data_IF_974528906098
#
_entry.id   IF_974528906098
#
_cell.length_a   1.000
_cell.length_b   1.000
_cell.length_c   1.000
_cell.angle_alpha   90.00
_cell.angle_beta   90.00
_cell.angle_gamma   90.00
#
_symmetry.space_group_name_H-M   'P 1'
#
loop_
_entity.id
_entity.type
_entity.pdbx_description
1 polymer ?
#
# COMPACT_ATOMS: atom_id res chain seq x y z
N UNK A 1 4.57 28.14 10.65
CA UNK A 1 5.80 28.12 11.34
C UNK A 1 5.32 26.91 12.16
N UNK A 2 5.26 25.78 12.39
CA UNK A 2 5.62 24.51 13.83
C UNK A 2 6.75 24.14 14.17
N UNK A 3 6.29 24.71 16.02
CA UNK A 3 7.80 24.58 16.69
C UNK A 3 8.25 23.18 17.01
N UNK A 4 7.71 22.60 16.33
CA UNK A 4 8.35 20.85 17.42
C UNK A 4 8.29 20.16 16.05
N UNK A 5 10.03 20.19 15.68
CA UNK A 5 10.55 18.63 15.76
C UNK A 5 10.51 17.24 16.49
N UNK A 6 9.60 16.87 16.72
CA UNK A 6 9.57 15.91 18.08
C UNK A 6 9.52 14.69 17.01
N UNK A 7 10.87 14.12 17.18
CA UNK A 7 10.55 12.78 16.48
C UNK A 7 9.86 11.53 16.98
N UNK A 8 9.13 10.91 16.47
CA UNK A 8 8.11 9.91 16.93
C UNK A 8 8.51 8.46 17.35
N UNK A 9 8.34 7.23 17.59
CA UNK A 9 8.88 6.34 18.16
C UNK A 9 10.15 5.09 17.12
N UNK A 10 9.73 5.95 15.81
CA UNK A 10 10.76 5.21 14.27
C UNK A 10 11.72 5.99 14.58
N UNK A 11 11.75 7.35 15.22
CA UNK A 11 13.18 7.88 15.75
C UNK A 11 13.09 9.30 14.06
N UNK A 12 12.08 9.24 13.29
CA UNK A 12 11.88 10.12 12.40
C UNK A 12 10.57 11.32 12.52
N UNK A 13 10.85 12.15 11.97
CA UNK A 13 9.49 13.22 11.95
C UNK A 13 9.01 13.76 10.14
N UNK A 14 8.41 14.79 10.71
CA UNK A 14 8.03 15.49 9.37
C UNK A 14 8.95 15.90 8.50
N UNK A 15 10.01 16.34 9.07
CA UNK A 15 11.19 17.00 8.36
C UNK A 15 11.90 15.86 8.21
N UNK A 16 11.60 14.89 7.94
CA UNK A 16 12.96 13.33 7.51
C UNK A 16 12.37 13.43 6.20
N UNK A 17 13.48 13.06 5.31
CA UNK A 17 13.38 12.68 4.35
C UNK A 17 13.25 11.50 3.86
N UNK A 18 12.46 10.96 2.74
CA UNK A 18 12.49 9.71 2.24
C UNK A 18 13.99 8.92 2.48
N UNK A 19 14.81 9.33 2.04
CA UNK A 19 15.78 8.71 2.08
C UNK A 19 16.91 8.68 3.15
N UNK A 20 16.29 9.63 4.46
CA UNK A 20 16.81 9.57 5.47
C UNK A 20 16.10 7.94 6.21
N UNK A 21 14.67 8.46 6.03
CA UNK A 21 14.26 6.92 6.61
C UNK A 21 14.40 5.89 5.75
N UNK A 22 14.64 5.63 4.90
CA UNK A 22 15.50 4.60 3.85
C UNK A 22 16.48 4.04 4.26
N UNK A 23 17.50 5.12 4.72
CA UNK A 23 18.72 4.61 5.09
C UNK A 23 19.57 3.92 5.81
N UNK A 24 20.42 2.61 4.66
CA UNK A 24 20.75 0.96 5.27
C UNK A 24 19.79 0.50 4.82
N UNK A 25 18.78 0.46 4.16
CA UNK A 25 17.80 -0.55 3.35
C UNK A 25 18.20 -0.88 2.13
N UNK A 26 18.30 -2.43 1.94
CA UNK A 26 18.52 -3.25 0.97
C UNK A 26 17.60 -3.80 0.65
N UNK A 27 16.36 -3.35 -0.59
CA UNK A 27 15.74 -3.79 -1.07
C UNK A 27 15.59 -4.31 -2.40
N UNK A 28 17.29 -4.90 -2.78
CA UNK A 28 17.55 -5.40 -3.87
C UNK A 28 16.85 -6.62 -3.89
N UNK A 29 16.44 -7.30 -4.88
CA UNK A 29 15.59 -8.75 -5.18
C UNK A 29 13.99 -8.15 -5.03
N UNK A 30 13.46 -7.67 -4.04
CA UNK A 30 12.18 -7.16 -4.39
C UNK A 30 11.41 -6.49 -5.37
N UNK A 31 9.86 -6.71 -5.57
CA UNK A 31 9.35 -6.02 -6.64
C UNK A 31 7.95 -5.22 -5.99
N UNK A 32 8.35 -3.67 -6.12
CA UNK A 32 7.04 -2.74 -5.90
C UNK A 32 6.44 -2.34 -7.03
N UNK A 33 5.02 -2.52 -6.53
CA UNK A 33 3.86 -1.68 -7.35
C UNK A 33 3.80 -0.35 -7.31
N UNK A 34 4.09 1.15 -7.29
CA UNK A 34 3.24 2.28 -6.73
C UNK A 34 2.51 2.82 -7.47
N UNK A 35 1.64 3.11 -7.49
CA UNK A 35 0.23 3.85 -7.71
C UNK A 35 0.16 5.77 -7.88
N UNK A 36 0.04 6.15 -9.29
CA UNK A 36 0.52 8.06 -9.16
C UNK A 36 1.45 8.31 -9.09
N UNK A 37 2.66 7.40 -9.56
CA UNK A 37 3.73 7.46 -9.62
C UNK A 37 4.68 8.71 -10.36
N UNK A 38 3.46 9.47 -10.88
CA UNK A 38 3.61 10.47 -12.09
C UNK A 38 4.17 11.64 -11.51
N UNK A 39 3.90 11.77 -10.02
CA UNK A 39 4.04 13.09 -9.34
C UNK A 39 4.01 12.67 -8.01
N UNK A 40 4.88 13.79 -7.16
CA UNK A 40 4.68 14.03 -5.58
C UNK A 40 4.84 12.68 -5.10
N UNK A 41 4.37 12.58 -3.97
CA UNK A 41 4.50 11.69 -2.84
C UNK A 41 5.05 10.55 -3.50
N UNK A 42 3.75 9.73 -4.69
CA UNK A 42 4.39 9.01 -5.54
C UNK A 42 5.92 8.29 -6.27
N UNK A 43 5.87 9.88 -7.14
CA UNK A 43 7.16 9.80 -7.65
C UNK A 43 8.65 9.48 -7.07
N UNK A 44 8.35 9.96 -5.48
CA UNK A 44 9.64 9.76 -4.37
C UNK A 44 9.43 9.18 -3.89
N UNK A 45 8.27 8.00 -3.79
CA UNK A 45 8.05 6.87 -3.35
C UNK A 45 9.07 6.12 -4.32
N UNK A 46 8.78 6.20 -5.67
CA UNK A 46 9.35 4.80 -6.53
C UNK A 46 10.98 5.39 -6.72
N UNK A 47 11.59 6.53 -6.60
CA UNK A 47 12.96 7.06 -7.01
C UNK A 47 13.45 6.33 -5.33
N UNK A 48 12.91 6.52 -4.33
CA UNK A 48 13.66 6.34 -3.20
C UNK A 48 13.93 4.54 -3.18
N UNK A 49 12.40 4.12 -3.28
CA UNK A 49 12.79 2.46 -3.42
C UNK A 49 13.36 1.83 -4.55
N UNK A 50 14.29 2.74 -5.89
CA UNK A 50 14.59 2.65 -7.08
C UNK A 50 16.08 2.54 -6.44
N UNK A 51 16.12 3.70 -5.70
CA UNK A 51 17.64 4.21 -4.85
C UNK A 51 17.75 2.77 -4.03
N UNK A 52 17.10 2.36 -3.05
CA UNK A 52 17.22 1.47 -2.52
C UNK A 52 17.06 -0.25 -3.25
N UNK A 53 17.06 -0.43 -4.48
CA UNK A 53 17.21 -1.42 -5.54
C UNK A 53 16.11 -2.41 -5.75
N UNK A 54 14.98 -1.56 -5.12
CA UNK A 54 13.61 -2.51 -5.60
C UNK A 54 13.51 -2.03 -6.90
N UNK A 55 12.76 -3.27 -7.33
CA UNK A 55 12.28 -2.99 -8.79
C UNK A 55 10.95 -2.56 -8.81
N UNK A 56 11.03 -1.13 -9.79
CA UNK A 56 9.73 -0.84 -9.45
C UNK A 56 8.93 -0.56 -10.51
N UNK A 57 7.53 -1.21 -10.46
CA UNK A 57 6.22 -0.94 -11.55
C UNK A 57 5.65 0.72 -11.27
N UNK A 58 5.85 1.67 -11.75
CA UNK A 58 4.94 2.90 -11.87
C UNK A 58 3.52 2.46 -12.32
N UNK A 59 2.61 2.66 -11.86
CA UNK A 59 1.38 3.01 -12.29
C UNK A 59 0.92 4.42 -12.16
N UNK A 60 0.48 4.79 -13.55
CA UNK A 60 0.40 6.18 -14.08
C UNK A 60 -0.36 5.98 -15.09
N UNK A 61 -1.38 7.22 -14.83
CA UNK A 61 -2.77 7.37 -15.62
C UNK A 61 -2.10 8.12 -16.81
N UNK A 62 -1.00 8.89 -16.71
CA UNK A 62 -0.62 9.54 -18.00
C UNK A 62 1.20 9.28 -18.34
N UNK A 63 1.11 8.10 -19.43
CA UNK A 63 2.48 7.22 -19.35
C UNK A 63 3.33 8.64 -19.84
N UNK A 64 2.90 9.66 -20.16
CA UNK A 64 3.84 10.58 -20.99
C UNK A 64 4.87 11.25 -19.65
N UNK A 65 3.93 11.45 -18.71
CA UNK A 65 4.43 12.06 -17.31
C UNK A 65 5.07 10.87 -16.57
N UNK A 66 4.79 9.61 -16.96
CA UNK A 66 5.11 8.90 -15.85
C UNK A 66 6.92 8.43 -16.69
N UNK A 67 7.19 8.36 -18.23
CA UNK A 67 7.99 8.34 -18.89
C UNK A 67 9.07 9.47 -18.09
N UNK A 68 8.62 10.84 -18.28
CA UNK A 68 9.60 11.18 -17.59
C UNK A 68 10.13 11.41 -16.09
N UNK A 69 9.17 11.19 -15.55
CA UNK A 69 9.75 10.77 -14.45
C UNK A 69 10.77 9.70 -14.05
N UNK A 70 10.22 8.22 -14.90
CA UNK A 70 11.33 7.07 -15.23
C UNK A 70 12.48 7.71 -15.54
N UNK A 71 12.62 8.48 -16.63
CA UNK A 71 14.51 9.48 -17.25
C UNK A 71 14.87 9.96 -15.89
N UNK A 72 14.52 10.75 -15.27
CA UNK A 72 14.91 11.87 -14.32
C UNK A 72 15.44 10.44 -13.08
N UNK A 73 14.73 9.48 -12.71
CA UNK A 73 14.90 8.59 -11.68
C UNK A 73 16.26 7.25 -11.98
N UNK A 74 16.32 7.18 -13.60
CA UNK A 74 17.25 6.09 -14.28
C UNK A 74 18.56 7.73 -14.41
N UNK A 75 18.34 8.95 -14.42
CA UNK A 75 19.26 10.13 -15.03
C UNK A 75 20.21 9.98 -13.38
N UNK A 76 19.40 10.15 -12.59
CA UNK A 76 20.15 9.91 -11.43
C UNK A 76 20.70 8.80 -10.71
N UNK A 77 19.91 7.52 -11.01
CA UNK A 77 20.16 6.49 -10.18
C UNK A 77 20.32 5.23 -11.39
N UNK A 78 21.05 5.39 -12.55
CA UNK A 78 21.48 4.44 -13.43
C UNK A 78 21.38 3.01 -13.78
N UNK A 79 21.53 2.59 -12.59
CA UNK A 79 21.46 1.23 -12.02
C UNK A 79 19.98 0.69 -11.55
N UNK A 80 19.15 1.81 -11.59
CA UNK A 80 17.84 1.59 -11.37
C UNK A 80 17.05 0.61 -12.22
N UNK A 81 15.92 -0.08 -11.45
CA UNK A 81 14.91 -1.14 -12.31
C UNK A 81 13.42 -0.57 -12.16
N UNK A 82 13.40 0.31 -13.15
CA UNK A 82 11.93 1.01 -12.80
C UNK A 82 11.09 0.89 -14.20
N UNK A 83 10.19 0.65 -14.32
CA UNK A 83 8.77 0.88 -15.53
C UNK A 83 7.54 1.16 -15.07
N UNK A 84 7.53 1.78 -16.25
CA UNK A 84 5.85 2.46 -15.95
C UNK A 84 4.66 1.46 -16.89
N UNK A 85 3.75 1.63 -16.36
CA UNK A 85 2.53 1.09 -16.79
C UNK A 85 1.16 1.75 -16.75
N UNK A 86 0.56 1.58 -17.75
CA UNK A 86 -0.98 2.30 -17.82
C UNK A 86 -2.04 1.95 -16.56
N UNK A 87 -2.39 2.72 -15.54
CA UNK A 87 -3.00 2.40 -14.62
C UNK A 87 -4.14 3.55 -14.24
N UNK A 88 -5.15 3.79 -15.26
CA UNK A 88 -6.35 4.61 -14.53
C UNK A 88 -7.38 4.20 -13.35
N UNK A 89 -7.19 4.54 -11.91
CA UNK A 89 -7.94 3.83 -10.92
C UNK A 89 -9.44 4.60 -11.34
N UNK A 90 -9.53 5.42 -12.01
CA UNK A 90 -10.75 5.85 -12.31
C UNK A 90 -11.64 4.80 -13.10
N UNK A 91 -10.89 3.99 -13.69
CA UNK A 91 -11.76 2.86 -14.64
C UNK A 91 -11.47 1.20 -14.13
N UNK A 92 -12.28 0.88 -13.77
CA UNK A 92 -12.53 -0.92 -13.07
C UNK A 92 -12.01 -1.36 -14.55
N UNK A 93 -12.05 -1.53 -15.48
CA UNK A 93 -11.74 -2.32 -16.54
C UNK A 93 -10.26 -1.62 -17.12
N UNK A 94 -9.72 -0.48 -16.80
CA UNK A 94 -7.86 -0.26 -16.60
C UNK A 94 -7.22 -1.26 -15.45
N UNK A 95 -8.33 -0.84 -14.33
CA UNK A 95 -7.76 -1.86 -13.19
C UNK A 95 -7.13 -3.23 -13.55
N UNK A 96 -8.35 -3.74 -14.32
CA UNK A 96 -8.21 -5.23 -14.27
C UNK A 96 -7.50 -5.87 -15.76
N UNK A 97 -7.06 -4.85 -16.14
CA UNK A 97 -6.16 -4.97 -17.51
C UNK A 97 -4.99 -4.39 -16.83
N UNK A 98 -4.72 -3.29 -16.15
CA UNK A 98 -2.96 -3.46 -15.45
C UNK A 98 -2.52 -4.81 -14.39
N UNK A 99 -3.53 -4.86 -13.83
CA UNK A 99 -3.45 -6.35 -12.84
C UNK A 99 -3.13 -7.48 -13.75
N UNK A 100 -3.79 -7.89 -14.50
CA UNK A 100 -3.56 -8.80 -16.00
C UNK A 100 -2.19 -8.75 -16.27
N UNK A 101 -1.97 -7.54 -16.80
CA UNK A 101 -0.45 -7.16 -17.60
C UNK A 101 0.35 -7.78 -16.32
N UNK A 102 0.37 -7.07 -15.24
CA UNK A 102 1.46 -7.27 -14.40
C UNK A 102 1.28 -8.76 -13.87
N UNK A 103 0.43 -9.86 -13.71
CA UNK A 103 0.45 -11.08 -13.09
C UNK A 103 0.99 -11.79 -14.44
N UNK A 104 0.46 -11.60 -15.78
CA UNK A 104 0.69 -12.15 -17.18
C UNK A 104 2.48 -12.03 -16.66
N UNK A 105 3.00 -11.18 -16.48
CA UNK A 105 4.85 -10.77 -16.37
C UNK A 105 5.84 -11.93 -15.62
N UNK A 106 4.88 -12.93 -15.01
CA UNK A 106 5.29 -13.72 -14.24
C UNK A 106 6.02 -12.95 -13.04
N UNK A 107 6.07 -11.55 -12.82
CA UNK A 107 7.24 -11.02 -11.89
C UNK A 107 6.32 -11.10 -10.48
N UNK A 108 7.20 -11.32 -9.60
CA UNK A 108 7.03 -11.37 -8.07
C UNK A 108 6.27 -10.37 -7.87
N UNK A 109 5.60 -9.79 -6.62
CA UNK A 109 5.23 -9.09 -6.31
C UNK A 109 5.26 -8.72 -4.54
N UNK A 110 5.98 -7.63 -4.10
CA UNK A 110 6.35 -7.51 -2.82
C UNK A 110 5.74 -6.53 -2.06
N UNK A 111 5.86 -5.16 -2.28
CA UNK A 111 5.39 -4.64 -2.16
C UNK A 111 4.58 -3.74 -2.80
N UNK A 112 2.67 -3.22 -2.25
CA UNK A 112 2.17 -2.43 -3.07
C UNK A 112 1.39 -1.70 -2.50
N UNK A 113 1.90 -0.34 -3.40
CA UNK A 113 1.37 1.23 -2.38
C UNK A 113 0.84 1.92 -3.64
N UNK A 114 -0.42 1.67 -2.55
CA UNK A 114 -1.86 2.39 -2.76
C UNK A 114 -1.13 3.57 -2.74
N UNK A 115 -1.21 4.55 -3.14
CA UNK A 115 -0.60 6.18 -2.85
C UNK A 115 -1.78 7.19 -3.82
N UNK A 116 -2.50 6.70 -5.42
CA UNK A 116 -2.66 7.88 -6.33
C UNK A 116 -4.17 8.50 -5.52
N UNK A 117 -4.06 9.61 -5.48
CA UNK A 117 -5.25 9.68 -5.44
C UNK A 117 -6.06 11.40 -6.22
N UNK A 118 -7.15 11.50 -6.27
CA UNK A 118 -7.41 13.50 -6.42
C UNK A 118 -8.32 13.67 -4.96
N UNK A 119 -8.23 15.08 -4.90
CA UNK A 119 -8.57 15.47 -4.24
C UNK A 119 -9.39 17.11 -4.28
N UNK A 120 -10.24 17.03 -3.79
CA UNK A 120 -11.55 18.59 -3.42
C UNK A 120 -11.50 18.78 -4.63
N UNK A 121 -11.76 18.06 -5.98
CA UNK A 121 -12.28 18.22 -6.95
C UNK A 121 -13.69 18.57 -7.35
N UNK A 122 -14.28 18.86 -8.13
CA UNK A 122 -15.59 19.34 -8.44
C UNK A 122 -16.32 17.85 -8.67
N UNK A 123 -17.71 17.77 -8.58
CA UNK A 123 -18.42 16.97 -9.04
C UNK A 123 -18.52 16.50 -10.13
N UNK A 124 -17.58 15.29 -10.37
CA UNK A 124 -17.44 14.63 -11.77
C UNK A 124 -18.13 12.66 -11.16
N UNK A 125 -18.55 12.28 -12.49
CA UNK A 125 -18.41 10.85 -12.58
C UNK A 125 -17.22 10.02 -13.25
N UNK A 126 -16.66 8.95 -12.57
CA UNK A 126 -15.68 7.99 -13.06
C UNK A 126 -16.46 7.17 -14.14
N UNK A 127 -15.61 6.29 -15.42
CA UNK A 127 -16.04 5.58 -16.15
C UNK A 127 -17.08 4.67 -16.53
N UNK A 128 -17.49 4.62 -14.49
CA UNK A 128 -17.86 3.21 -13.96
C UNK A 128 -19.16 4.07 -13.54
N UNK A 129 -19.54 5.13 -13.77
CA UNK A 129 -20.44 6.05 -13.16
C UNK A 129 -20.55 6.19 -11.91
N UNK A 130 -19.45 6.28 -10.81
CA UNK A 130 -18.98 6.45 -8.81
C UNK A 130 -18.63 7.80 -9.32
N UNK A 131 -18.92 8.34 -7.90
CA UNK A 131 -18.32 9.94 -7.63
C UNK A 131 -16.86 9.57 -7.91
N UNK A 132 -16.05 10.42 -8.48
CA UNK A 132 -14.96 10.33 -8.93
C UNK A 132 -13.73 10.46 -8.03
N UNK A 133 -14.02 11.23 -6.72
CA UNK A 133 -13.06 10.77 -5.29
C UNK A 133 -13.24 9.25 -5.05
N UNK A 134 -14.13 8.93 -4.65
CA UNK A 134 -14.59 7.70 -4.14
C UNK A 134 -13.69 6.63 -5.07
N UNK A 135 -14.08 6.32 -6.57
CA UNK A 135 -13.93 5.55 -7.37
C UNK A 135 -12.64 5.64 -7.28
N UNK A 136 -11.62 6.58 -7.58
CA UNK A 136 -10.25 6.68 -7.73
C UNK A 136 -9.81 6.25 -6.46
N UNK A 137 -9.70 6.65 -5.37
CA UNK A 137 -9.00 7.16 -3.94
C UNK A 137 -9.17 5.56 -3.25
N UNK A 138 -10.27 5.17 -3.46
CA UNK A 138 -10.74 4.23 -2.62
C UNK A 138 -11.48 3.12 -3.82
N UNK A 139 -12.32 2.71 -4.77
CA UNK A 139 -12.65 1.78 -5.09
C UNK A 139 -11.73 1.14 -6.52
N UNK A 140 -10.65 1.93 -7.34
CA UNK A 140 -9.82 1.22 -8.06
C UNK A 140 -8.55 0.66 -7.27
N UNK A 141 -7.84 1.19 -6.06
CA UNK A 141 -7.40 0.89 -5.19
C UNK A 141 -7.86 -0.67 -4.60
N UNK A 142 -8.99 -0.76 -3.78
CA UNK A 142 -9.81 -2.01 -3.42
C UNK A 142 -10.01 -3.18 -4.67
N UNK A 143 -10.34 -3.14 -5.43
CA UNK A 143 -10.02 -3.87 -6.78
C UNK A 143 -8.51 -4.11 -7.04
N UNK A 144 -8.23 -3.31 -7.16
CA UNK A 144 -6.01 -3.48 -7.55
C UNK A 144 -5.29 -4.43 -6.54
N UNK A 145 -5.82 -3.83 -5.45
CA UNK A 145 -5.69 -5.27 -4.22
C UNK A 145 -5.74 -6.25 -4.48
N UNK A 146 -7.26 -6.47 -4.64
CA UNK A 146 -8.34 -7.68 -4.93
C UNK A 146 -7.47 -8.78 -5.79
N UNK A 147 -7.43 -8.14 -7.05
CA UNK A 147 -7.23 -8.73 -7.61
C UNK A 147 -5.28 -9.14 -8.02
N UNK A 148 -4.88 -8.49 -7.14
CA UNK A 148 -3.26 -8.47 -6.51
C UNK A 148 -2.95 -9.61 -5.79
N UNK A 149 -3.61 -9.48 -4.67
CA UNK A 149 -3.46 -10.38 -3.28
C UNK A 149 -2.98 -11.70 -3.64
N UNK A 150 -3.17 -12.63 -4.08
CA UNK A 150 -3.01 -14.28 -4.17
C UNK A 150 -1.87 -14.02 -5.01
N UNK A 151 -1.01 -12.98 -6.01
CA UNK A 151 0.45 -13.01 -6.69
C UNK A 151 1.49 -12.61 -5.56
N UNK A 152 1.07 -11.44 -4.12
CA UNK A 152 1.65 -11.15 -2.96
C UNK A 152 1.98 -12.56 -2.15
N UNK A 153 0.64 -13.23 -2.27
CA UNK A 153 1.00 -14.27 -1.37
C UNK A 153 2.05 -15.33 -1.57
N UNK A 154 1.52 -15.93 -3.33
CA UNK A 154 2.66 -16.70 -3.63
C UNK A 154 3.98 -16.39 -3.64
N UNK A 155 4.49 -14.79 -4.20
CA UNK A 155 5.56 -14.45 -3.78
C UNK A 155 6.22 -14.23 -2.35
N UNK A 156 5.55 -14.28 -1.42
CA UNK A 156 5.41 -14.09 0.09
C UNK A 156 6.22 -15.33 0.61
N UNK A 157 5.17 -16.83 -0.07
CA UNK A 157 5.41 -17.91 0.31
C UNK A 157 6.93 -18.61 -0.75
N UNK A 158 7.44 -18.32 -1.69
CA UNK A 158 8.59 -18.69 -2.87
C UNK A 158 9.35 -18.30 -1.99
N UNK A 159 9.45 -16.92 -2.19
CA UNK A 159 10.77 -16.27 -1.10
C UNK A 159 11.09 -16.22 0.28
N UNK A 160 10.15 -16.59 0.66
CA UNK A 160 9.86 -17.06 2.62
C UNK A 160 10.13 -15.36 3.14
N UNK A 161 10.15 -14.30 2.72
CA UNK A 161 9.86 -13.15 2.91
C UNK A 161 8.48 -12.96 2.85
N UNK A 162 7.69 -11.91 3.97
CA UNK A 162 6.66 -10.81 4.03
C UNK A 162 6.45 -9.61 2.94
N UNK A 163 5.34 -9.84 1.71
CA UNK A 163 4.92 -8.60 1.78
C UNK A 163 4.22 -7.82 2.42
N UNK A 164 4.07 -6.12 1.57
CA UNK A 164 3.37 -5.52 2.56
C UNK A 164 2.33 -4.63 1.37
N UNK A 165 1.34 -4.34 1.85
CA UNK A 165 0.31 -3.12 1.16
C UNK A 165 0.16 -2.03 2.13
N UNK A 166 0.71 -0.87 1.52
CA UNK A 166 0.47 0.39 1.98
C UNK A 166 -0.69 1.14 1.22
N UNK A 167 -1.71 1.29 2.13
CA UNK A 167 -2.96 2.39 2.32
C UNK A 167 -2.90 3.57 2.21
N UNK A 168 -2.09 4.49 1.28
CA UNK A 168 -2.65 5.88 1.61
C UNK A 168 -3.45 6.85 1.93
N UNK A 169 -3.53 7.52 3.16
CA UNK A 169 -4.80 8.51 3.70
C UNK A 169 -4.44 9.31 3.68
N UNK A 170 -5.14 10.22 4.36
CA UNK A 170 -4.80 11.89 5.13
C UNK A 170 -5.83 12.38 6.06
N UNK A 171 -5.23 12.92 7.27
CA UNK A 171 -6.06 13.45 7.91
C UNK A 171 -7.41 13.93 7.39
N UNK A 172 -7.85 14.12 6.07
CA UNK A 172 -8.53 14.45 6.18
C UNK A 172 -9.79 13.25 6.25
N UNK A 173 -9.22 12.28 6.39
CA UNK A 173 -10.33 11.01 6.95
C UNK A 173 -11.21 11.71 8.27
N UNK A 174 -10.98 12.53 8.68
CA UNK A 174 -11.66 12.90 10.12
C UNK A 174 -12.47 14.38 9.77
N UNK A 175 -12.50 14.85 8.08
CA UNK A 175 -13.47 15.95 7.65
C UNK A 175 -14.34 15.06 7.14
N UNK A 176 -15.42 14.23 7.30
CA UNK A 176 -15.85 13.40 6.25
C UNK A 176 -17.59 13.91 6.91
N UNK A 177 -18.51 13.09 5.90
CA UNK A 177 -19.83 13.54 6.39
C UNK A 177 -19.81 13.12 7.42
N UNK A 178 -20.89 13.90 8.06
CA UNK A 178 -21.66 13.49 9.34
C UNK A 178 -22.11 11.99 9.97
N UNK A 179 -22.59 11.48 8.34
CA UNK A 179 -22.68 9.57 8.06
C UNK A 179 -21.23 9.02 8.21
N UNK A 180 -20.31 9.64 7.81
CA UNK A 180 -18.93 8.84 7.34
C UNK A 180 -18.83 8.89 5.91
N UNK A 181 -18.98 7.23 5.45
CA UNK A 181 -19.36 6.81 4.21
C UNK A 181 -20.95 6.73 3.89
N UNK A 182 -21.32 7.83 2.83
CA UNK A 182 -22.51 7.74 2.58
C UNK A 182 -22.71 6.86 1.24
N UNK A 183 -22.59 4.90 1.64
CA UNK A 183 -22.89 5.04 0.05
C UNK A 183 -23.79 4.88 -0.96
N UNK A 184 -25.17 5.40 0.17
CA UNK A 184 -26.54 5.17 -0.47
C UNK A 184 -27.00 6.42 -1.55
N UNK A 185 -25.26 7.35 -1.11
CA UNK A 185 -25.50 8.86 -2.00
C UNK A 185 -24.64 9.00 -1.81
N UNK A 186 -23.36 7.93 -2.67
CA UNK A 186 -21.63 8.29 -3.26
C UNK A 186 -22.25 9.22 -4.59
N UNK A 187 -23.36 9.05 -5.40
CA UNK A 187 -23.37 9.93 -6.46
C UNK A 187 -24.08 10.97 -6.23
N UNK A 188 -24.90 11.84 -5.00
CA UNK A 188 -25.32 12.70 -4.90
C UNK A 188 -24.79 14.11 -5.17
N UNK A 189 -25.48 14.60 -6.28
CA UNK A 189 -24.48 15.71 -6.31
C UNK A 189 -24.80 17.29 -5.98
N UNK A 190 -26.24 17.13 -4.92
CA UNK A 190 -26.91 18.34 -4.66
C UNK A 190 -26.15 18.64 -3.01
N UNK A 191 -26.07 17.08 -3.02
CA UNK A 191 -25.71 16.98 -1.57
C UNK A 191 -23.91 16.61 -1.07
N UNK A 192 -23.58 17.10 -2.56
CA UNK A 192 -21.84 16.95 -2.65
C UNK A 192 -20.67 18.13 -2.14
N UNK A 193 -20.18 17.70 -1.26
CA UNK A 193 -18.84 18.58 -0.56
C UNK A 193 -17.62 17.99 -0.82
N UNK A 194 -16.82 18.67 -2.01
CA UNK A 194 -15.38 18.13 -2.29
C UNK A 194 -14.57 17.80 -1.07
N UNK A 195 -14.49 18.50 -0.30
CA UNK A 195 -13.81 18.05 0.95
C UNK A 195 -14.23 17.05 1.86
N UNK A 196 -15.15 16.95 1.95
CA UNK A 196 -16.13 15.65 2.68
C UNK A 196 -15.91 14.30 1.76
N UNK A 197 -16.27 14.58 0.31
CA UNK A 197 -16.10 13.27 -0.05
C UNK A 197 -14.69 12.64 -0.44
N UNK A 198 -13.37 13.81 -0.04
CA UNK A 198 -12.08 13.54 -0.14
C UNK A 198 -12.08 12.62 1.24
N UNK A 199 -12.73 13.05 1.90
CA UNK A 199 -12.67 12.60 3.64
C UNK A 199 -12.94 11.41 3.93
N UNK A 200 -14.18 11.42 3.21
CA UNK A 200 -14.79 9.73 3.04
C UNK A 200 -14.13 8.39 2.39
N UNK A 201 -13.64 9.62 1.28
CA UNK A 201 -12.53 8.50 0.45
C UNK A 201 -11.20 7.80 1.21
N UNK A 202 -10.95 8.79 2.21
CA UNK A 202 -9.47 8.86 2.95
C UNK A 202 -9.87 7.94 4.33
N UNK A 203 -10.76 7.41 4.85
CA UNK A 203 -11.48 7.11 5.96
C UNK A 203 -11.76 5.47 5.06
N UNK A 204 -12.28 5.16 3.76
CA UNK A 204 -12.49 4.26 3.43
C UNK A 204 -11.14 3.34 3.67
N UNK A 205 -9.88 4.27 3.00
CA UNK A 205 -8.86 3.35 2.95
C UNK A 205 -7.98 2.97 4.30
N UNK A 206 -8.54 4.09 5.46
CA UNK A 206 -8.18 3.60 6.54
C UNK A 206 -9.01 1.77 6.88
N UNK A 207 -10.29 2.03 6.79
CA UNK A 207 -11.19 0.83 6.99
C UNK A 207 -10.79 -0.57 6.10
N UNK A 208 -10.56 -0.40 4.70
CA UNK A 208 -9.84 -1.29 4.29
C UNK A 208 -8.45 -1.67 4.66
N UNK A 209 -7.53 -1.28 4.86
CA UNK A 209 -6.51 -1.55 5.79
C UNK A 209 -6.31 -2.38 6.62
N UNK A 210 -7.20 -1.70 7.47
CA UNK A 210 -7.92 -2.40 9.15
C UNK A 210 -8.55 -3.98 8.22
N UNK A 211 -9.44 -3.98 7.70
CA UNK A 211 -10.49 -5.20 7.50
C UNK A 211 -9.07 -6.18 6.52
N UNK A 212 -8.62 -5.80 5.78
CA UNK A 212 -7.31 -6.72 5.21
C UNK A 212 -6.63 -7.38 6.07
N UNK A 213 -6.19 -6.48 7.02
CA UNK A 213 -5.03 -6.54 8.11
C UNK A 213 -5.57 -7.96 8.79
N UNK A 214 -7.13 -8.08 9.07
CA UNK A 214 -7.75 -9.00 9.74
C UNK A 214 -8.22 -10.22 8.89
N UNK A 215 -8.61 -10.24 8.01
CA UNK A 215 -8.50 -11.58 6.94
C UNK A 215 -7.52 -11.94 6.32
N UNK A 216 -6.16 -11.31 5.97
CA UNK A 216 -4.93 -12.09 6.02
C UNK A 216 -4.38 -12.56 7.35
N UNK A 217 -4.64 -12.29 8.57
CA UNK A 217 -4.20 -12.93 9.61
C UNK A 217 -5.10 -14.31 9.64
N UNK A 218 -6.52 -14.34 9.43
CA UNK A 218 -6.79 -15.56 9.43
C UNK A 218 -6.85 -16.38 8.21
N UNK A 219 -6.24 -16.21 7.33
CA UNK A 219 -6.17 -17.00 5.84
C UNK A 219 -4.21 -17.49 6.10
N UNK A 220 -3.70 -17.04 7.38
CA UNK A 220 -2.76 -17.97 7.71
C UNK A 220 -3.29 -19.31 7.51
N UNK A 221 -2.19 -20.28 6.98
CA UNK A 221 -2.91 -21.82 7.75
C UNK A 221 -3.06 -21.86 8.65
N UNK A 222 -3.54 -22.32 9.75
CA UNK A 222 -3.79 -22.97 10.40
C UNK A 222 -2.80 -24.29 10.80
N UNK A 223 -1.87 -24.79 10.75
CA UNK A 223 -0.97 -25.67 11.03
C UNK A 223 -1.86 -26.61 12.59
N UNK A 224 -2.44 -27.83 11.80
CA UNK A 224 -3.44 -28.29 13.26
C UNK A 224 -2.75 -28.49 14.27
N UNK A 225 -2.97 -28.09 15.13
CA UNK A 225 -2.60 -28.11 16.55
C UNK A 225 -3.69 -29.42 17.22
N UNK A 226 -3.70 -30.57 17.30
CA UNK A 226 -3.97 -31.89 17.49
C UNK A 226 -4.00 -31.08 19.03
N UNK A 227 -5.14 -31.01 19.54
CA UNK A 227 -5.29 -31.35 21.45
C UNK A 227 -4.74 -32.30 21.93
N UNK A 228 -4.48 -33.61 21.46
CA UNK A 228 -3.71 -34.19 22.01
C UNK A 228 -2.68 -34.37 22.70
N UNK A 229 -1.49 -33.81 21.87
CA UNK A 229 -0.65 -33.87 22.28
C UNK A 229 -0.21 -32.94 23.28
N UNK A 230 -0.77 -31.96 23.75
CA UNK A 230 -0.39 -31.58 25.07
C UNK A 230 -0.24 -31.99 26.21
N UNK A 231 -1.17 -33.29 26.79
CA UNK A 231 -1.07 -34.09 27.88
C UNK A 231 0.16 -34.77 28.06
N UNK A 232 1.27 -34.94 26.73
CA UNK A 232 1.69 -36.31 26.86
C UNK A 232 3.17 -35.01 27.03
N UNK A 233 3.44 -34.01 26.25
CA UNK A 233 4.75 -33.36 26.37
C UNK A 233 4.91 -32.16 28.19
N UNK A 234 3.61 -31.90 28.44
CA UNK A 234 3.99 -31.48 30.07
C UNK A 234 4.68 -32.55 30.96
N UNK A 235 4.31 -33.78 30.98
CA UNK A 235 5.51 -34.28 31.91
C UNK A 235 6.79 -34.62 31.61
N UNK A 236 7.58 -34.00 30.43
CA UNK A 236 8.38 -34.59 29.94
C UNK A 236 9.24 -33.11 29.93
N UNK A 237 8.88 -31.99 29.90
CA UNK A 237 9.08 -30.65 30.05
C UNK A 237 10.51 -30.06 31.33
N UNK A 238 10.50 -31.01 32.02
CA UNK A 238 10.78 -30.48 33.55
C UNK A 238 12.58 -31.27 33.63
N UNK A 239 13.12 -31.66 32.36
CA UNK A 239 14.14 -32.04 32.04
C UNK A 239 14.84 -31.78 30.92
N UNK A 240 15.34 -30.32 30.77
CA UNK A 240 16.84 -29.93 29.95
C UNK A 240 16.58 -28.35 29.42
N UNK A 241 17.54 -27.61 29.10
CA UNK A 241 17.12 -26.23 28.91
C UNK A 241 17.55 -26.19 27.88
N UNK A 242 17.57 -25.09 26.96
CA UNK A 242 17.91 -24.36 26.29
C UNK A 242 17.81 -24.86 24.51
N UNK A 243 17.18 -24.15 23.97
CA UNK A 243 17.90 -23.24 22.64
C UNK A 243 16.26 -22.79 21.49
N UNK A 244 16.46 -21.44 21.27
CA UNK A 244 15.71 -20.82 20.27
C UNK A 244 14.33 -21.59 19.99
N UNK A 245 13.13 -20.64 20.21
CA UNK A 245 12.14 -20.53 19.01
C UNK A 245 12.07 -19.11 18.17
N UNK A 246 12.21 -19.98 16.80
CA UNK A 246 11.70 -18.77 15.65
C UNK A 246 10.38 -18.79 15.89
N UNK A 247 9.67 -17.60 15.89
CA UNK A 247 8.30 -17.38 15.41
C UNK A 247 7.74 -16.63 14.15
N UNK A 248 7.44 -17.54 13.07
CA UNK A 248 6.76 -17.27 12.15
C UNK A 248 5.32 -17.18 12.20
N UNK A 249 5.13 -15.73 12.01
CA UNK A 249 3.64 -15.03 11.79
C UNK A 249 3.32 -14.64 10.64
N UNK A 250 2.19 -14.47 9.81
CA UNK A 250 1.46 -13.97 8.89
C UNK A 250 2.19 -13.44 7.20
N UNK A 251 2.54 -14.04 6.29
CA UNK A 251 3.48 -13.58 5.36
C UNK A 251 3.45 -12.24 4.81
N UNK A 252 2.18 -11.39 4.89
CA UNK A 252 1.86 -10.35 5.17
C UNK A 252 1.67 -8.98 5.90
N UNK A 253 2.50 -8.00 5.91
CA UNK A 253 2.55 -6.70 6.87
C UNK A 253 1.58 -5.92 6.00
N UNK A 254 0.67 -5.20 7.30
CA UNK A 254 -0.05 -3.91 6.18
C UNK A 254 -0.01 -2.89 7.27
N UNK A 255 0.67 -1.79 6.40
CA UNK A 255 0.88 -0.67 6.74
C UNK A 255 -0.65 0.84 6.19
N UNK A 256 -0.97 1.83 7.10
CA UNK A 256 -1.52 3.07 6.64
C UNK A 256 -0.46 3.98 7.06
N UNK A 257 -0.34 4.91 6.18
CA UNK A 257 -0.10 6.33 6.09
C UNK A 257 -1.20 7.38 5.88
N UNK A 258 -1.01 7.85 6.85
CA UNK A 258 -1.97 9.58 6.94
C UNK A 258 -0.74 10.52 6.66
N UNK A 259 -1.14 11.42 5.34
CA UNK A 259 -0.03 12.29 4.94
C UNK A 259 0.19 13.18 6.05
N UNK A 260 -0.67 13.51 7.54
CA UNK A 260 0.22 14.14 8.79
C UNK A 260 1.01 13.24 9.37
N UNK A 261 0.67 12.26 9.60
CA UNK A 261 1.63 10.77 9.80
C UNK A 261 2.55 10.45 9.15
N UNK A 262 3.54 11.57 8.95
CA UNK A 262 4.49 10.91 8.73
C UNK A 262 5.04 9.47 8.08
N UNK A 263 6.36 9.57 6.90
CA UNK A 263 6.93 8.66 6.66
C UNK A 263 7.48 6.95 7.36
N UNK A 264 7.07 7.10 8.73
CA UNK A 264 7.98 6.37 9.83
C UNK A 264 7.22 4.77 9.68
N UNK A 265 6.44 3.74 8.52
CA UNK A 265 6.59 3.13 8.70
C UNK A 265 6.28 2.21 7.10
N UNK A 266 7.52 3.17 6.05
CA UNK A 266 7.48 2.41 4.68
C UNK A 266 8.73 1.24 5.30
N UNK A 267 9.61 1.50 5.90
CA UNK A 267 10.85 1.17 6.20
C UNK A 267 11.17 0.42 7.00
N UNK A 268 10.87 -0.13 8.00
CA UNK A 268 10.41 -0.61 8.85
C UNK A 268 9.33 -2.07 9.17
#
# INVERSE_FOLDING_TARGET
>A
MWLFKRKGPSGFSSSSTAEEVANGINGSGLTAIVTGASSGIGSETARVLALRGVNVTMGVRNMVAGKQVKEAILKEIPSAKVDTMELDLSSLTSVRKFASEFTSSGRPLNLLVNNAGVMATPFTLSKDNIELQFATNHLGHFLLTHLLVETMKKTAREMKREGRIVNVSSVAHRFTYSEGIRFNKLNDKEGYNSWAAYGQSKLANILHANELARRLKIHAPFHDHDPKTKKKKERRRRRRSRRNDTHIQSHLKLVHLSILSYWNRFFI
#
